data_IF_201278123390
#
_entry.id   IF_201278123390
#
_cell.length_a   1.000
_cell.length_b   1.000
_cell.length_c   1.000
_cell.angle_alpha   90.00
_cell.angle_beta   90.00
_cell.angle_gamma   90.00
#
_symmetry.space_group_name_H-M   'P 1'
#
loop_
_entity.id
_entity.type
_entity.pdbx_description
1 polymer ?
#
# COMPACT_ATOMS: atom_id res chain seq x y z
N UNK A 1 6.08 -17.28 -18.17
CA UNK A 1 7.15 -18.10 -18.48
C UNK A 1 8.08 -17.92 -19.65
N UNK A 2 8.59 -17.15 -20.00
CA UNK A 2 9.74 -17.41 -21.03
C UNK A 2 10.82 -18.60 -21.03
N UNK A 3 10.49 -19.46 -21.50
CA UNK A 3 11.58 -20.85 -20.75
C UNK A 3 12.71 -20.77 -21.78
N UNK A 4 13.36 -20.35 -21.04
CA UNK A 4 14.91 -19.95 -21.99
C UNK A 4 15.89 -20.95 -21.90
N UNK A 5 15.73 -22.15 -23.12
CA UNK A 5 16.70 -23.60 -23.04
C UNK A 5 18.37 -22.90 -22.66
N UNK A 6 18.28 -24.27 -21.96
CA UNK A 6 19.69 -24.86 -21.95
C UNK A 6 20.36 -25.02 -23.23
N UNK A 7 20.65 -24.14 -24.25
CA UNK A 7 21.38 -24.87 -25.78
C UNK A 7 22.15 -26.02 -25.61
N UNK A 8 21.97 -26.80 -26.80
CA UNK A 8 22.43 -27.99 -26.94
C UNK A 8 23.97 -27.69 -27.38
N UNK A 9 24.75 -27.54 -26.35
CA UNK A 9 26.58 -27.61 -26.32
C UNK A 9 26.46 -29.14 -27.70
N UNK A 10 26.82 -29.09 -28.62
CA UNK A 10 27.03 -29.85 -29.78
C UNK A 10 28.36 -30.70 -29.26
N UNK A 11 29.43 -30.54 -28.25
CA UNK A 11 30.29 -31.49 -27.81
C UNK A 11 29.57 -32.48 -27.25
N UNK A 12 28.68 -32.60 -26.35
CA UNK A 12 28.74 -32.95 -25.04
C UNK A 12 28.79 -34.85 -26.11
N UNK A 13 29.39 -35.51 -24.71
CA UNK A 13 29.48 -36.74 -24.74
C UNK A 13 28.27 -37.59 -25.20
N UNK A 14 28.04 -39.16 -25.36
CA UNK A 14 27.08 -40.03 -25.77
C UNK A 14 26.17 -40.16 -23.94
N UNK A 15 26.86 -40.10 -23.00
CA UNK A 15 26.09 -40.30 -21.64
C UNK A 15 25.77 -38.42 -21.04
N UNK A 16 26.19 -37.52 -21.42
CA UNK A 16 25.61 -36.25 -21.44
C UNK A 16 24.51 -35.67 -22.12
N UNK A 17 24.60 -36.33 -23.13
CA UNK A 17 23.20 -36.45 -24.04
C UNK A 17 22.34 -37.05 -23.05
N UNK A 18 22.43 -38.20 -22.93
CA UNK A 18 21.33 -39.45 -21.82
C UNK A 18 21.02 -38.63 -20.88
N UNK A 19 21.89 -37.66 -19.88
CA UNK A 19 21.71 -37.12 -18.86
C UNK A 19 21.12 -36.23 -19.14
N UNK A 20 20.97 -35.11 -19.90
CA UNK A 20 20.09 -33.77 -20.29
C UNK A 20 18.85 -34.03 -21.05
N UNK A 21 18.89 -35.40 -21.81
CA UNK A 21 17.05 -36.01 -21.69
C UNK A 21 16.45 -36.23 -20.53
N UNK A 22 16.97 -37.07 -19.89
CA UNK A 22 16.66 -37.55 -18.50
C UNK A 22 15.82 -36.41 -17.47
N UNK A 23 16.86 -35.45 -17.73
CA UNK A 23 16.70 -34.05 -16.91
C UNK A 23 14.72 -33.35 -17.13
N UNK A 24 15.21 -33.52 -18.83
CA UNK A 24 14.12 -32.73 -19.48
C UNK A 24 12.75 -33.52 -19.25
N UNK A 25 13.08 -34.86 -19.10
CA UNK A 25 11.60 -35.77 -19.18
C UNK A 25 11.43 -35.43 -17.70
N UNK A 26 11.99 -35.60 -17.05
CA UNK A 26 12.14 -35.10 -15.48
C UNK A 26 11.27 -33.36 -15.21
N UNK A 27 11.58 -32.82 -16.24
CA UNK A 27 10.83 -31.13 -15.91
C UNK A 27 9.68 -31.69 -16.55
N UNK A 28 9.25 -32.09 -17.72
CA UNK A 28 8.01 -32.06 -18.17
C UNK A 28 7.12 -32.75 -17.10
N UNK A 29 7.95 -34.10 -16.95
CA UNK A 29 6.55 -35.36 -16.17
C UNK A 29 6.20 -34.01 -14.67
N UNK A 30 6.92 -33.49 -14.11
CA UNK A 30 6.70 -32.51 -13.30
C UNK A 30 5.88 -31.42 -13.50
N UNK A 31 6.06 -30.75 -14.19
CA UNK A 31 5.27 -29.39 -15.05
C UNK A 31 3.72 -30.04 -15.22
N UNK A 32 3.59 -30.92 -15.41
CA UNK A 32 2.19 -32.11 -16.11
C UNK A 32 1.93 -32.82 -14.43
N UNK A 33 2.40 -33.02 -13.02
CA UNK A 33 2.03 -33.81 -12.39
C UNK A 33 2.18 -35.38 -12.37
N UNK A 34 2.74 -35.72 -13.64
CA UNK A 34 3.09 -37.26 -14.19
C UNK A 34 3.70 -38.23 -13.16
N UNK A 35 3.24 -38.46 -12.08
CA UNK A 35 4.27 -38.86 -10.94
C UNK A 35 5.09 -40.38 -11.32
N UNK A 36 3.99 -41.13 -11.88
CA UNK A 36 4.55 -42.37 -12.58
C UNK A 36 5.95 -42.19 -13.31
N UNK A 37 5.91 -41.42 -14.73
CA UNK A 37 7.61 -41.31 -15.43
C UNK A 37 7.94 -40.57 -14.44
N UNK A 38 7.83 -39.91 -13.44
CA UNK A 38 8.50 -39.11 -13.14
C UNK A 38 9.56 -39.61 -11.50
N UNK A 39 8.81 -41.21 -10.89
CA UNK A 39 9.22 -41.88 -10.41
C UNK A 39 10.10 -43.19 -10.87
N UNK A 40 9.61 -43.28 -12.64
CA UNK A 40 10.68 -43.92 -12.68
C UNK A 40 12.12 -44.03 -13.54
N UNK A 41 12.33 -42.37 -13.05
CA UNK A 41 12.94 -41.25 -13.31
C UNK A 41 14.16 -41.61 -12.22
N UNK A 42 13.79 -40.93 -11.24
CA UNK A 42 14.08 -40.69 -9.67
C UNK A 42 15.00 -42.00 -9.17
N UNK A 43 14.16 -43.23 -9.36
CA UNK A 43 14.21 -44.15 -8.78
C UNK A 43 15.77 -44.90 -9.45
N UNK A 44 16.31 -44.23 -10.95
CA UNK A 44 17.29 -44.83 -11.25
C UNK A 44 18.51 -44.39 -10.44
N UNK A 45 18.64 -43.22 -10.05
CA UNK A 45 19.54 -42.48 -9.34
C UNK A 45 18.95 -41.74 -7.79
N UNK A 46 18.23 -41.49 -6.97
CA UNK A 46 17.85 -40.32 -6.61
C UNK A 46 18.29 -39.47 -5.98
N UNK A 47 19.70 -39.62 -5.92
CA UNK A 47 20.41 -38.72 -4.65
C UNK A 47 20.88 -37.53 -6.07
N UNK A 48 21.12 -38.10 -7.30
CA UNK A 48 21.66 -36.96 -8.46
C UNK A 48 20.17 -36.45 -8.97
N UNK A 49 18.71 -37.30 -9.29
CA UNK A 49 17.87 -36.80 -10.36
C UNK A 49 17.49 -35.42 -8.94
N UNK A 50 16.93 -36.03 -7.60
CA UNK A 50 16.46 -35.50 -7.04
C UNK A 50 17.03 -33.53 -6.66
N UNK A 51 18.65 -33.42 -6.71
CA UNK A 51 19.59 -32.29 -6.71
C UNK A 51 19.84 -31.84 -7.94
N UNK A 52 19.14 -32.28 -8.66
CA UNK A 52 19.73 -32.09 -10.26
C UNK A 52 18.98 -30.41 -10.81
N UNK A 53 19.60 -29.99 -11.15
CA UNK A 53 19.16 -28.42 -12.31
C UNK A 53 18.65 -28.26 -13.10
N UNK A 54 17.25 -28.51 -13.22
CA UNK A 54 16.38 -28.51 -14.51
C UNK A 54 16.30 -27.17 -15.33
N UNK A 55 16.50 -26.23 -14.49
CA UNK A 55 16.07 -24.88 -15.72
C UNK A 55 17.71 -23.98 -15.08
N UNK A 56 17.94 -23.18 -15.85
CA UNK A 56 18.97 -21.71 -16.05
C UNK A 56 19.10 -21.56 -14.46
N UNK A 57 17.41 -21.55 -13.93
CA UNK A 57 17.89 -20.46 -12.60
C UNK A 57 17.79 -21.76 -11.57
N UNK A 58 18.18 -23.01 -11.81
CA UNK A 58 18.78 -24.28 -10.63
C UNK A 58 17.85 -24.26 -9.95
N UNK A 59 16.38 -24.60 -10.87
CA UNK A 59 15.16 -24.98 -10.16
C UNK A 59 15.69 -26.68 -10.21
N UNK A 60 14.92 -27.22 -9.38
CA UNK A 60 14.93 -28.58 -8.77
C UNK A 60 13.68 -29.46 -8.96
N UNK A 61 13.37 -30.49 -9.45
CA UNK A 61 11.93 -31.28 -9.39
C UNK A 61 10.96 -30.76 -8.31
N UNK A 62 11.20 -30.58 -6.98
CA UNK A 62 10.63 -29.66 -6.30
C UNK A 62 9.56 -28.16 -6.45
N UNK A 63 10.90 -27.17 -6.91
CA UNK A 63 10.81 -26.05 -7.30
C UNK A 63 9.78 -26.07 -8.33
N UNK A 64 9.97 -26.88 -9.66
CA UNK A 64 9.00 -26.96 -10.75
C UNK A 64 7.47 -27.42 -10.21
N UNK A 65 7.57 -28.50 -9.53
CA UNK A 65 6.31 -29.18 -9.31
C UNK A 65 5.58 -28.22 -8.50
N UNK A 66 6.08 -27.64 -7.62
CA UNK A 66 5.45 -26.32 -6.51
C UNK A 66 5.17 -25.30 -7.62
N UNK A 67 5.83 -24.79 -8.64
CA UNK A 67 5.23 -23.98 -9.34
C UNK A 67 3.96 -23.55 -10.32
N UNK A 68 4.30 -25.25 -10.76
CA UNK A 68 3.20 -26.12 -11.61
C UNK A 68 2.14 -25.94 -10.54
N UNK A 69 1.71 -25.89 -9.48
CA UNK A 69 0.91 -26.44 -8.58
C UNK A 69 0.30 -27.72 -8.38
N UNK A 70 1.24 -29.06 -9.00
CA UNK A 70 0.80 -30.29 -8.80
C UNK A 70 0.81 -30.88 -7.31
N UNK A 71 -0.70 -30.47 -6.54
CA UNK A 71 -0.39 -31.17 -5.47
C UNK A 71 0.09 -32.55 -5.17
N UNK A 72 -1.00 -33.81 -6.18
CA UNK A 72 -0.74 -35.12 -5.64
C UNK A 72 0.70 -35.77 -6.20
N UNK A 73 1.17 -34.93 -7.41
CA UNK A 73 2.82 -34.87 -7.56
C UNK A 73 3.83 -34.67 -6.28
N UNK A 74 3.48 -33.71 -5.67
CA UNK A 74 4.26 -32.37 -4.41
C UNK A 74 4.18 -33.74 -3.51
N UNK A 75 2.83 -33.95 -3.00
CA UNK A 75 3.01 -35.28 -1.79
C UNK A 75 3.80 -36.30 -1.68
N UNK A 76 3.76 -36.93 -2.83
CA UNK A 76 4.72 -38.10 -3.34
C UNK A 76 5.70 -37.85 -3.24
N UNK A 77 6.49 -36.51 -3.82
CA UNK A 77 7.47 -36.45 -3.85
C UNK A 77 8.28 -35.81 -2.53
N UNK A 78 7.87 -35.28 -2.08
CA UNK A 78 8.03 -34.99 -0.60
C UNK A 78 8.16 -35.92 0.34
N UNK A 79 6.91 -36.82 0.61
CA UNK A 79 7.37 -37.83 0.82
C UNK A 79 8.80 -39.31 0.54
N UNK A 80 8.78 -39.30 -1.00
CA UNK A 80 10.32 -39.38 -0.95
C UNK A 80 11.25 -38.82 -0.72
N UNK A 81 11.47 -37.51 -0.94
CA UNK A 81 12.51 -36.84 -0.39
C UNK A 81 12.57 -37.42 0.84
N UNK A 82 11.79 -37.18 1.89
CA UNK A 82 12.02 -37.41 3.60
C UNK A 82 12.54 -38.53 3.90
N UNK A 83 11.89 -39.79 2.80
CA UNK A 83 12.33 -41.13 2.80
C UNK A 83 13.95 -41.40 2.86
N UNK A 84 14.43 -40.58 1.67
CA UNK A 84 15.69 -40.35 1.47
C UNK A 84 16.58 -39.65 2.21
N UNK A 85 16.21 -38.85 3.32
CA UNK A 85 17.05 -37.96 4.34
C UNK A 85 17.22 -36.64 3.71
N UNK A 86 17.18 -36.50 2.77
CA UNK A 86 17.06 -34.95 1.59
C UNK A 86 16.48 -34.01 2.42
N UNK A 87 16.98 -32.64 3.01
CA UNK A 87 16.62 -31.87 3.12
C UNK A 87 15.99 -30.70 2.14
N UNK A 88 14.95 -30.15 2.63
CA UNK A 88 14.16 -29.57 1.76
C UNK A 88 14.62 -28.01 1.69
N UNK A 89 15.66 -28.09 2.04
CA UNK A 89 15.78 -25.96 2.17
C UNK A 89 16.78 -25.89 0.98
N UNK A 90 16.45 -27.03 -0.13
CA UNK A 90 17.35 -26.66 -1.39
C UNK A 90 16.89 -25.03 -1.69
N UNK A 91 17.70 -24.36 -2.35
CA UNK A 91 17.51 -23.10 -2.87
C UNK A 91 17.61 -23.17 -4.36
N UNK A 92 17.17 -22.45 -5.19
CA UNK A 92 17.58 -22.29 -6.72
C UNK A 92 18.31 -21.28 -6.66
N UNK A 93 19.04 -20.36 -8.17
CA UNK A 93 19.54 -19.44 -8.09
C UNK A 93 19.14 -18.01 -7.31
N UNK A 94 17.66 -17.66 -7.55
CA UNK A 94 17.34 -16.82 -6.72
C UNK A 94 17.27 -17.32 -5.37
N UNK A 95 17.56 -17.72 -4.73
CA UNK A 95 17.67 -18.09 -3.00
C UNK A 95 16.37 -18.60 -2.86
N UNK A 96 15.60 -18.90 -3.57
CA UNK A 96 14.15 -19.44 -3.27
C UNK A 96 14.27 -20.87 -2.72
N UNK A 97 13.05 -21.01 -1.84
CA UNK A 97 13.09 -22.41 -1.40
C UNK A 97 11.79 -23.00 -1.81
N UNK A 98 11.15 -24.30 -1.83
CA UNK A 98 10.00 -24.46 -2.12
C UNK A 98 8.54 -24.33 -1.52
N UNK A 99 9.06 -23.55 0.01
CA UNK A 99 7.85 -22.69 0.64
C UNK A 99 7.76 -21.49 0.13
N UNK A 100 9.33 -20.64 0.18
CA UNK A 100 8.92 -19.85 -0.89
C UNK A 100 8.17 -19.86 -1.68
N UNK A 101 8.24 -20.30 -2.78
CA UNK A 101 7.50 -20.77 -4.04
C UNK A 101 6.26 -20.84 -3.55
N UNK A 102 5.76 -21.96 -3.07
CA UNK A 102 4.77 -21.95 -2.48
C UNK A 102 3.37 -20.82 -2.00
N UNK A 103 4.61 -20.09 -1.30
CA UNK A 103 3.65 -18.44 -0.52
C UNK A 103 3.40 -17.57 -1.78
N UNK A 104 4.38 -18.12 -3.26
CA UNK A 104 3.95 -17.11 -4.27
C UNK A 104 2.97 -18.04 -4.65
N UNK A 105 2.56 -18.76 -4.82
CA UNK A 105 1.69 -19.38 -5.33
C UNK A 105 0.13 -19.03 -4.46
N UNK A 106 -0.01 -18.88 -3.05
CA UNK A 106 -1.26 -18.79 -2.25
C UNK A 106 -1.70 -20.03 -1.77
N UNK A 107 -1.13 -21.10 -2.65
CA UNK A 107 -2.29 -22.22 -2.50
C UNK A 107 -1.47 -23.03 -1.07
N UNK A 108 -2.22 -22.84 -0.13
CA UNK A 108 -1.98 -23.02 1.82
C UNK A 108 -1.76 -24.52 1.53
N UNK A 109 -2.69 -25.13 1.07
CA UNK A 109 -2.11 -26.56 1.02
C UNK A 109 -1.05 -27.77 0.68
N UNK A 110 -0.19 -26.86 -0.67
CA UNK A 110 1.34 -27.00 -0.67
C UNK A 110 1.72 -26.86 0.37
N UNK A 111 2.28 -25.52 0.91
CA UNK A 111 2.74 -25.21 2.22
C UNK A 111 2.48 -26.29 3.51
N UNK A 112 1.29 -26.55 3.27
CA UNK A 112 1.00 -27.96 4.42
C UNK A 112 1.51 -28.98 4.53
N UNK A 113 1.23 -29.38 2.61
CA UNK A 113 2.42 -30.64 2.46
C UNK A 113 3.91 -30.65 2.91
N UNK A 114 4.55 -29.43 2.78
CA UNK A 114 6.14 -29.12 2.71
C UNK A 114 6.40 -28.80 4.44
N UNK A 115 5.29 -28.39 5.21
CA UNK A 115 5.52 -27.70 6.36
C UNK A 115 4.86 -29.20 7.62
N UNK A 116 4.50 -30.42 6.86
CA UNK A 116 4.28 -31.62 7.74
C UNK A 116 5.41 -32.58 7.74
N UNK A 117 6.82 -32.25 7.49
CA UNK A 117 8.53 -32.86 7.80
C UNK A 117 9.39 -32.28 8.55
N UNK A 118 9.72 -32.98 9.67
CA UNK A 118 10.53 -32.78 10.66
C UNK A 118 11.73 -32.13 10.67
N UNK A 119 11.60 -31.22 9.27
CA UNK A 119 12.60 -30.74 9.46
C UNK A 119 12.13 -29.15 8.39
N UNK A 120 11.13 -28.85 8.35
CA UNK A 120 10.41 -27.87 7.49
C UNK A 120 10.49 -26.39 8.15
N UNK A 121 10.73 -26.66 9.66
CA UNK A 121 10.76 -25.02 10.45
C UNK A 121 11.74 -24.58 10.11
N UNK A 122 13.39 -24.87 9.36
CA UNK A 122 13.96 -24.16 9.37
C UNK A 122 13.72 -23.20 7.91
N UNK A 123 12.75 -23.72 6.94
CA UNK A 123 12.27 -23.21 5.75
C UNK A 123 11.64 -21.80 6.02
N UNK A 124 10.97 -21.50 7.15
CA UNK A 124 10.16 -20.42 7.80
C UNK A 124 11.47 -18.93 7.62
N UNK A 125 12.79 -18.73 7.63
CA UNK A 125 13.52 -18.28 8.24
C UNK A 125 14.39 -18.01 6.96
N UNK A 126 14.11 -18.67 5.99
CA UNK A 126 15.42 -18.83 4.67
C UNK A 126 14.75 -17.49 3.54
N UNK A 127 15.91 -16.50 3.36
CA UNK A 127 15.35 -15.33 2.18
C UNK A 127 15.00 -15.75 1.23
N UNK A 128 14.27 -15.84 0.54
CA UNK A 128 14.40 -15.59 -1.20
C UNK A 128 15.01 -14.78 -2.19
N UNK A 129 13.79 -15.20 -3.29
CA UNK A 129 13.95 -13.41 -4.21
C UNK A 129 13.52 -11.98 -3.23
N UNK A 130 14.23 -11.22 -3.58
CA UNK A 130 14.14 -9.79 -2.80
C UNK A 130 14.19 -9.72 -1.28
N UNK A 131 14.96 -10.57 -0.81
CA UNK A 131 15.09 -10.79 0.63
C UNK A 131 13.64 -10.70 1.61
N UNK A 132 13.04 -11.65 1.16
CA UNK A 132 11.70 -11.97 1.64
C UNK A 132 11.90 -13.52 2.61
N UNK A 133 11.28 -13.67 3.51
CA UNK A 133 11.02 -14.65 4.19
C UNK A 133 9.57 -15.75 3.39
N UNK A 134 9.08 -16.76 3.18
CA UNK A 134 7.94 -17.22 3.03
C UNK A 134 6.69 -15.90 3.38
N UNK A 135 6.80 -15.88 4.41
CA UNK A 135 5.66 -14.61 5.31
C UNK A 135 5.50 -13.43 4.30
N UNK A 136 7.14 -12.84 4.18
CA UNK A 136 6.62 -11.71 3.35
C UNK A 136 6.73 -11.74 1.69
N UNK A 137 6.89 -13.03 1.20
CA UNK A 137 6.37 -13.52 -0.13
C UNK A 137 4.68 -13.46 -0.28
N UNK A 138 4.37 -14.34 0.89
CA UNK A 138 2.67 -13.95 0.60
C UNK A 138 1.77 -13.20 0.66
N UNK A 139 2.58 -11.93 1.71
CA UNK A 139 2.10 -10.86 1.93
C UNK A 139 2.25 -9.91 0.58
N UNK A 140 3.23 -9.66 0.40
CA UNK A 140 3.80 -9.31 -1.17
C UNK A 140 2.56 -9.49 -2.38
N UNK A 141 2.77 -10.65 -2.43
CA UNK A 141 1.43 -11.45 -3.39
C UNK A 141 -0.14 -10.77 -3.07
N UNK A 142 -0.24 -9.97 -1.99
CA UNK A 142 -1.80 -10.42 -1.30
C UNK A 142 -2.23 -11.44 -1.12
N UNK A 143 -1.83 -12.62 -0.44
CA UNK A 143 -2.28 -13.77 -0.35
C UNK A 143 -2.49 -14.05 0.93
N UNK A 144 -3.95 -13.46 1.64
CA UNK A 144 -4.14 -13.05 3.40
C UNK A 144 -4.02 -14.89 3.61
N UNK A 145 -4.74 -15.67 3.38
CA UNK A 145 -5.38 -17.12 4.01
C UNK A 145 -3.47 -17.92 4.00
N UNK A 146 -2.58 -17.68 3.11
CA UNK A 146 -1.22 -18.35 3.04
C UNK A 146 -0.01 -17.54 3.98
N UNK A 147 -0.58 -15.93 4.48
CA UNK A 147 0.27 -14.90 5.57
C UNK A 147 -0.33 -15.42 6.42
N UNK A 148 -1.55 -15.72 6.76
CA UNK A 148 -2.03 -16.46 8.33
C UNK A 148 -1.42 -17.76 8.59
N UNK A 149 -1.16 -18.72 7.36
CA UNK A 149 -0.99 -20.19 7.99
C UNK A 149 0.01 -20.06 8.30
N UNK A 150 1.25 -19.23 7.32
CA UNK A 150 2.78 -19.21 7.64
C UNK A 150 2.93 -18.48 8.93
N UNK A 151 1.95 -17.41 9.54
CA UNK A 151 2.41 -16.97 10.62
C UNK A 151 2.27 -17.23 11.61
N UNK A 152 1.26 -18.43 11.69
CA UNK A 152 0.94 -19.08 13.10
C UNK A 152 1.58 -20.14 13.01
N UNK A 153 1.96 -20.55 12.06
CA UNK A 153 3.75 -21.50 12.17
C UNK A 153 4.69 -21.15 12.87
N UNK A 154 5.14 -19.71 12.69
CA UNK A 154 6.09 -19.01 12.90
C UNK A 154 6.13 -18.53 14.73
N UNK A 155 4.73 -18.08 14.87
CA UNK A 155 4.29 -18.23 16.38
C UNK A 155 4.47 -19.22 17.15
N UNK A 156 4.65 -20.71 16.74
CA UNK A 156 4.87 -21.79 17.37
C UNK A 156 6.14 -22.02 18.14
N UNK A 157 6.74 -21.49 16.91
CA UNK A 157 8.44 -21.70 17.50
C UNK A 157 9.68 -21.03 18.42
N UNK A 158 9.50 -21.83 19.33
CA UNK A 158 10.77 -21.02 20.19
C UNK A 158 11.54 -20.14 19.74
N UNK A 159 12.23 -20.29 18.88
CA UNK A 159 13.10 -18.85 18.14
C UNK A 159 12.69 -18.36 16.72
N UNK A 160 11.62 -17.20 17.35
CA UNK A 160 10.65 -17.45 16.20
C UNK A 160 11.54 -16.58 15.53
N UNK A 161 11.40 -16.65 14.30
CA UNK A 161 12.00 -15.66 13.18
C UNK A 161 12.10 -14.33 12.65
N UNK A 162 10.81 -13.62 13.63
CA UNK A 162 10.64 -12.70 13.90
C UNK A 162 11.34 -11.85 15.35
N UNK A 163 12.51 -12.59 15.70
CA UNK A 163 12.93 -11.88 17.03
C UNK A 163 14.01 -11.18 17.04
N UNK A 164 14.54 -11.03 15.29
CA UNK A 164 15.70 -10.03 15.34
C UNK A 164 16.19 -9.35 14.34
N UNK A 165 15.43 -8.29 13.64
CA UNK A 165 15.40 -7.67 12.39
C UNK A 165 14.62 -6.53 12.56
N UNK A 166 14.52 -5.44 12.85
CA UNK A 166 13.70 -4.18 12.75
C UNK A 166 13.55 -4.20 11.38
N UNK A 167 14.57 -4.08 10.55
CA UNK A 167 14.31 -3.58 9.05
C UNK A 167 13.24 -4.35 8.16
N UNK A 168 13.01 -5.98 8.80
CA UNK A 168 12.36 -6.76 7.90
C UNK A 168 11.02 -6.70 8.46
N UNK A 169 10.80 -6.50 9.86
CA UNK A 169 9.32 -5.96 10.64
C UNK A 169 8.77 -4.80 9.87
N UNK A 170 9.65 -3.91 9.45
CA UNK A 170 8.78 -2.63 8.54
C UNK A 170 8.34 -2.94 7.45
N UNK A 171 9.24 -3.92 6.61
CA UNK A 171 9.39 -3.89 5.48
C UNK A 171 8.20 -4.69 5.34
N UNK A 172 7.61 -5.79 5.95
CA UNK A 172 6.50 -6.98 6.22
C UNK A 172 5.05 -5.82 6.56
N UNK A 173 5.52 -5.07 7.64
CA UNK A 173 4.37 -3.98 8.27
C UNK A 173 3.62 -3.07 6.78
N UNK A 174 4.91 -2.18 5.82
CA UNK A 174 4.18 -1.45 4.51
C UNK A 174 3.91 -2.89 3.63
N UNK A 175 4.38 -3.60 3.55
CA UNK A 175 3.99 -4.27 2.56
C UNK A 175 2.70 -4.70 2.59
N UNK A 176 2.21 -5.15 4.36
CA UNK A 176 0.88 -5.31 4.07
C UNK A 176 -0.26 -4.67 3.77
N UNK A 177 0.03 -3.18 4.46
CA UNK A 177 -0.56 -2.58 3.97
C UNK A 177 -0.87 -1.91 2.59
N UNK A 178 -0.15 -2.36 2.28
CA UNK A 178 0.20 -2.31 0.24
C UNK A 178 -0.46 -2.52 -0.30
N UNK A 179 -0.31 -4.03 0.37
CA UNK A 179 -1.36 -5.73 -0.01
C UNK A 179 -2.74 -5.70 0.10
N UNK A 180 -3.71 -4.26 0.79
CA UNK A 180 -5.06 -4.58 2.05
C UNK A 180 -4.91 -5.84 2.55
N UNK A 181 -3.74 -6.23 2.85
CA UNK A 181 -3.73 -7.55 4.50
C UNK A 181 -3.90 -6.37 6.12
N UNK A 182 -5.23 -5.84 6.14
CA UNK A 182 -4.84 -5.10 7.10
C UNK A 182 -4.69 -5.35 8.22
N UNK A 183 -5.73 -7.11 8.92
CA UNK A 183 -5.20 -7.82 9.89
C UNK A 183 -3.90 -7.96 10.07
N UNK A 184 -2.85 -8.77 8.65
CA UNK A 184 -2.04 -8.89 9.14
C UNK A 184 -1.03 -7.89 9.73
N UNK A 185 -1.39 -6.35 9.08
CA UNK A 185 -0.57 -5.35 9.33
C UNK A 185 -0.81 -4.96 10.73
N UNK A 186 -1.77 -5.11 11.69
CA UNK A 186 -2.49 -4.86 12.86
C UNK A 186 -1.56 -5.86 14.03
N UNK A 187 -1.78 -7.39 13.51
CA UNK A 187 -1.01 -7.82 14.10
C UNK A 187 0.66 -7.53 14.19
N UNK A 188 1.04 -7.43 12.97
CA UNK A 188 2.43 -5.99 13.12
C UNK A 188 2.81 -5.40 14.12
N UNK A 189 1.50 -4.08 14.03
CA UNK A 189 1.92 -3.18 14.92
C UNK A 189 1.29 -3.39 16.15
N UNK A 190 0.90 -4.72 16.73
CA UNK A 190 0.58 -4.85 17.86
C UNK A 190 1.77 -5.18 18.82
N UNK A 191 2.65 -6.18 17.58
CA UNK A 191 3.82 -6.43 18.31
C UNK A 191 4.80 -5.15 18.53
N UNK A 192 4.98 -4.68 17.70
CA UNK A 192 6.01 -2.95 17.85
C UNK A 192 5.10 -1.85 17.62
N UNK A 193 4.59 -0.97 18.66
CA UNK A 193 3.62 0.01 17.91
C UNK A 193 4.28 0.83 17.43
N UNK A 194 5.82 1.29 17.83
CA UNK A 194 6.52 2.34 17.14
C UNK A 194 6.68 2.28 15.73
N UNK A 195 6.41 1.17 15.17
CA UNK A 195 6.64 0.95 13.58
C UNK A 195 5.33 1.83 13.06
N UNK A 196 4.50 2.76 14.04
CA UNK A 196 3.27 3.09 13.17
C UNK A 196 4.28 4.76 12.77
N UNK A 197 5.26 5.07 13.74
CA UNK A 197 5.42 6.29 12.97
C UNK A 197 7.17 5.71 12.15
N UNK A 198 7.58 4.84 11.89
CA UNK A 198 8.91 4.51 11.17
C UNK A 198 9.14 4.79 9.81
N UNK A 199 10.07 5.61 9.26
CA UNK A 199 10.09 5.54 7.66
C UNK A 199 10.42 4.20 7.08
N UNK A 200 10.03 3.95 6.03
CA UNK A 200 10.83 3.03 5.14
C UNK A 200 11.94 3.75 3.85
N UNK A 201 12.36 3.03 3.18
CA UNK A 201 14.01 3.28 2.64
C UNK A 201 13.02 4.34 1.56
N UNK A 202 12.09 4.49 1.24
CA UNK A 202 11.33 5.51 0.47
C UNK A 202 11.06 7.15 1.55
N UNK A 203 11.37 7.27 2.30
CA UNK A 203 10.59 8.15 3.42
C UNK A 203 9.41 7.91 4.17
N UNK A 204 8.23 6.63 3.40
CA UNK A 204 7.08 6.93 3.40
C UNK A 204 7.18 6.36 5.09
N UNK A 205 5.84 6.64 5.73
CA UNK A 205 5.46 5.92 7.17
C UNK A 205 4.05 5.25 6.17
N UNK A 206 3.87 4.17 7.57
CA UNK A 206 2.59 3.73 6.91
C UNK A 206 1.28 4.72 7.10
N UNK A 207 0.92 5.51 7.97
CA UNK A 207 0.18 6.40 7.04
C UNK A 207 0.33 7.35 5.66
N UNK A 208 1.19 7.41 4.96
CA UNK A 208 1.29 7.54 3.78
C UNK A 208 1.11 6.82 2.96
N UNK A 209 1.15 5.46 3.15
CA UNK A 209 0.61 4.21 2.21
C UNK A 209 -0.67 3.98 2.97
N UNK A 210 -1.27 4.78 3.75
CA UNK A 210 -2.89 4.13 4.22
C UNK A 210 -3.84 5.41 3.52
N UNK A 211 -2.57 6.91 3.23
CA UNK A 211 -3.29 7.90 2.57
C UNK A 211 -3.54 7.68 1.10
N UNK A 212 -2.05 6.86 0.19
CA UNK A 212 -2.38 6.79 -1.33
C UNK A 212 -3.53 5.45 -1.42
N UNK A 213 -4.19 4.88 -0.40
CA UNK A 213 -4.96 3.89 -0.81
C UNK A 213 -6.00 3.84 -0.67
N UNK A 214 -6.97 4.94 -1.48
CA UNK A 214 -8.11 4.47 -1.48
C UNK A 214 -9.36 3.57 -1.47
N UNK A 215 -9.88 3.43 -0.39
CA UNK A 215 -11.06 1.94 -0.65
C UNK A 215 -11.55 1.98 -1.88
N UNK A 216 -11.68 0.62 -2.75
CA UNK A 216 -11.95 0.56 -3.47
C UNK A 216 -13.59 0.71 -3.93
N UNK A 217 -13.48 1.97 -4.09
CA UNK A 217 -14.95 2.60 -4.22
C UNK A 217 -14.50 2.76 -6.17
N UNK A 218 -15.57 2.65 -7.03
CA UNK A 218 -16.01 2.45 -8.05
C UNK A 218 -15.43 2.68 -9.00
N UNK A 219 -14.62 1.99 -9.88
CA UNK A 219 -13.88 3.01 -11.06
C UNK A 219 -14.34 4.54 -11.31
N UNK A 220 -13.46 4.98 -11.96
CA UNK A 220 -13.84 6.57 -11.99
C UNK A 220 -14.96 6.36 -13.13
N UNK A 221 -16.24 6.93 -12.42
CA UNK A 221 -17.35 6.66 -13.41
C UNK A 221 -17.69 5.91 -15.02
N UNK A 222 -18.12 5.00 -14.84
CA UNK A 222 -18.34 4.21 -16.53
C UNK A 222 -19.60 5.14 -16.26
N UNK A 223 -19.67 5.49 -17.28
CA UNK A 223 -21.00 5.56 -18.35
C UNK A 223 -22.51 6.68 -18.00
N UNK A 224 -22.48 7.77 -17.90
CA UNK A 224 -24.15 8.16 -18.72
C UNK A 224 -24.96 8.62 -18.01
N UNK A 225 -24.62 9.18 -16.69
CA UNK A 225 -25.42 9.57 -15.75
C UNK A 225 -25.21 11.36 -14.55
N UNK A 226 -24.61 12.15 -15.08
CA UNK A 226 -24.33 13.08 -14.47
C UNK A 226 -25.92 13.51 -13.49
N UNK A 227 -25.77 13.05 -12.38
CA UNK A 227 -26.79 13.89 -11.40
C UNK A 227 -26.35 15.30 -10.97
N UNK A 228 -26.88 16.35 -11.65
CA UNK A 228 -26.54 17.54 -11.27
C UNK A 228 -27.02 17.70 -9.67
N UNK A 229 -25.76 18.00 -9.11
CA UNK A 229 -26.69 18.48 -7.57
C UNK A 229 -27.99 18.19 -6.82
N UNK A 230 -28.14 17.56 -6.43
CA UNK A 230 -29.28 16.57 -6.38
C UNK A 230 -29.35 17.55 -4.95
N UNK A 231 -30.39 18.44 -4.57
CA UNK A 231 -30.39 19.09 -3.74
C UNK A 231 -30.95 18.42 -2.61
N UNK A 232 -30.22 18.25 -1.92
CA UNK A 232 -29.83 18.03 -0.31
C UNK A 232 -28.93 19.15 0.18
N UNK A 233 -29.62 20.68 0.25
CA UNK A 233 -29.39 21.09 1.61
C UNK A 233 -29.55 20.64 2.80
N UNK A 234 -28.20 19.50 3.30
CA UNK A 234 -27.02 19.49 4.28
C UNK A 234 -26.00 20.73 4.20
N UNK A 235 -26.43 21.97 5.03
CA UNK A 235 -25.64 22.55 5.54
C UNK A 235 -24.74 22.00 6.81
N UNK A 236 -23.58 21.40 6.33
CA UNK A 236 -22.37 20.74 7.38
C UNK A 236 -22.58 22.66 8.08
N UNK A 237 -23.66 22.63 9.36
CA UNK A 237 -23.13 23.60 10.36
C UNK A 237 -21.78 23.22 10.83
N UNK A 238 -20.72 23.82 10.35
CA UNK A 238 -19.19 24.48 11.34
C UNK A 238 -19.57 25.32 12.51
N UNK A 239 -20.47 25.00 13.61
CA UNK A 239 -20.85 25.56 14.74
C UNK A 239 -19.47 25.12 15.44
N UNK A 240 -19.17 26.58 15.90
CA UNK A 240 -18.80 26.84 17.19
C UNK A 240 -18.91 25.71 18.33
N UNK A 241 -17.54 25.25 18.87
CA UNK A 241 -17.24 24.55 20.17
C UNK A 241 -18.82 24.77 21.59
N UNK A 242 -19.22 23.56 21.56
CA UNK A 242 -19.89 23.28 23.05
C UNK A 242 -21.26 22.24 22.49
N UNK A 243 -21.47 21.53 23.12
CA UNK A 243 -22.29 20.43 23.18
C UNK A 243 -23.49 19.50 22.26
N UNK A 244 -23.07 18.25 22.86
CA UNK A 244 -23.81 17.28 22.33
C UNK A 244 -24.55 16.38 21.42
N UNK A 245 -24.04 15.17 20.91
CA UNK A 245 -24.49 14.29 20.03
C UNK A 245 -25.91 14.26 20.07
N UNK A 246 -26.90 14.33 18.88
CA UNK A 246 -27.41 12.89 18.19
C UNK A 246 -28.59 13.28 17.25
N UNK A 247 -27.38 12.82 16.24
CA UNK A 247 -27.59 12.86 15.35
C UNK A 247 -26.89 12.05 13.75
N UNK A 248 -26.51 10.88 14.04
CA UNK A 248 -25.81 9.70 13.20
C UNK A 248 -26.52 8.56 12.71
N UNK A 249 -27.97 8.71 12.74
CA UNK A 249 -28.82 7.56 12.20
C UNK A 249 -29.01 7.81 11.22
N UNK A 250 -27.97 8.34 9.91
CA UNK A 250 -28.21 8.21 8.75
C UNK A 250 -27.02 7.72 8.35
N UNK A 251 -25.76 7.64 9.05
CA UNK A 251 -24.51 7.08 8.51
C UNK A 251 -24.72 5.62 8.43
N UNK A 252 -25.15 5.38 9.71
CA UNK A 252 -25.10 3.62 10.20
C UNK A 252 -25.96 2.38 9.03
N UNK A 253 -26.68 3.10 8.37
CA UNK A 253 -27.32 2.56 7.04
C UNK A 253 -25.96 1.49 6.22
N UNK A 254 -25.05 2.56 5.77
CA UNK A 254 -23.78 2.25 4.93
C UNK A 254 -22.80 1.33 5.80
N UNK A 255 -22.90 1.20 7.09
CA UNK A 255 -21.97 0.65 7.79
C UNK A 255 -22.33 -0.85 7.83
N UNK A 256 -23.52 -1.44 7.90
CA UNK A 256 -24.00 -2.68 7.74
C UNK A 256 -23.89 -3.10 6.64
N UNK A 257 -22.68 -3.12 5.82
CA UNK A 257 -22.12 -3.79 4.49
C UNK A 257 -20.66 -3.57 4.65
N UNK A 258 -20.01 -2.96 5.63
CA UNK A 258 -18.46 -3.04 5.36
C UNK A 258 -17.94 -4.57 4.88
N UNK A 259 -16.96 -4.44 4.17
CA UNK A 259 -16.50 -6.12 4.30
C UNK A 259 -15.63 -6.31 5.34
N UNK A 260 -15.02 -7.41 6.09
CA UNK A 260 -14.26 -7.56 7.18
C UNK A 260 -13.14 -6.42 6.99
N UNK A 261 -12.25 -6.77 5.57
CA UNK A 261 -10.90 -5.65 5.53
C UNK A 261 -11.29 -4.20 5.43
N UNK A 262 -12.09 -4.27 5.12
CA UNK A 262 -11.98 -1.77 5.30
C UNK A 262 -12.65 -1.72 6.92
N UNK A 263 -13.12 -2.82 7.62
CA UNK A 263 -13.28 -2.66 9.34
C UNK A 263 -11.65 -2.42 9.91
N UNK A 264 -11.21 -3.62 9.80
CA UNK A 264 -9.74 -3.70 9.75
C UNK A 264 -8.27 -2.64 9.76
N UNK A 265 -8.70 -2.48 8.16
CA UNK A 265 -8.52 -0.37 7.79
C UNK A 265 -8.84 0.20 8.10
N UNK A 266 -10.12 0.68 8.93
CA UNK A 266 -10.67 2.05 9.91
C UNK A 266 -9.61 1.73 11.09
N UNK A 267 -9.75 0.67 11.85
CA UNK A 267 -9.12 0.20 13.25
C UNK A 267 -7.38 0.76 13.02
N UNK A 268 -6.67 -0.38 12.22
CA UNK A 268 -5.57 0.60 11.75
C UNK A 268 -5.42 1.88 11.58
N UNK A 269 -5.78 2.39 11.09
CA UNK A 269 -6.08 3.93 10.63
C UNK A 269 -6.15 4.37 12.12
N UNK A 270 -6.97 4.14 12.87
CA UNK A 270 -7.52 4.36 14.11
C UNK A 270 -6.04 4.34 15.22
N UNK A 271 -5.68 3.36 15.17
CA UNK A 271 -4.41 2.91 16.07
C UNK A 271 -3.45 3.41 15.88
N UNK A 272 -2.94 4.06 14.56
CA UNK A 272 -2.11 5.03 14.26
C UNK A 272 -2.10 6.34 14.32
N UNK A 273 -3.15 6.57 14.00
CA UNK A 273 -3.51 8.02 14.78
C UNK A 273 -3.56 8.40 15.98
N UNK A 274 -4.10 7.40 16.93
CA UNK A 274 -3.61 7.58 18.48
C UNK A 274 -2.51 7.16 18.59
N UNK A 275 -1.48 6.74 18.11
CA UNK A 275 -0.13 6.72 18.39
C UNK A 275 0.91 7.64 18.46
N UNK A 276 0.79 8.05 16.95
CA UNK A 276 1.13 9.55 16.71
C UNK A 276 0.64 10.98 17.70
N UNK A 277 -0.60 10.15 18.35
CA UNK A 277 -0.83 11.76 19.34
C UNK A 277 -0.18 11.22 20.71
N UNK A 278 0.38 10.20 20.91
CA UNK A 278 0.73 9.77 22.19
C UNK A 278 2.16 9.93 21.90
N UNK A 279 3.09 9.86 21.06
CA UNK A 279 4.22 10.20 21.25
C UNK A 279 4.45 11.63 21.07
N UNK A 280 3.65 12.11 20.36
CA UNK A 280 3.86 13.98 20.54
C UNK A 280 3.55 14.62 22.36
N UNK A 281 3.31 13.20 22.81
CA UNK A 281 2.52 13.63 24.55
C UNK A 281 3.65 12.89 25.19
N UNK A 282 4.26 12.17 25.01
CA UNK A 282 5.24 11.71 25.41
C UNK A 282 7.37 12.39 25.61
N UNK A 283 7.48 12.93 24.01
CA UNK A 283 8.32 14.14 23.96
C UNK A 283 8.12 15.07 24.74
N UNK A 284 7.22 15.54 25.15
CA UNK A 284 6.35 16.97 25.99
C UNK A 284 6.75 16.27 27.26
N UNK A 285 6.10 15.33 27.50
CA UNK A 285 6.83 14.43 29.14
C UNK A 285 8.22 14.83 29.74
N UNK A 286 9.07 13.62 28.16
CA UNK A 286 10.87 13.93 28.26
C UNK A 286 10.69 15.34 28.47
N UNK A 287 10.70 16.41 27.84
CA UNK A 287 10.99 17.99 27.91
C UNK A 287 10.38 18.61 29.39
N UNK A 288 9.69 18.42 29.86
CA UNK A 288 8.94 18.54 31.17
C UNK A 288 9.59 17.83 32.27
N UNK A 289 10.17 17.09 31.99
CA UNK A 289 11.30 15.87 33.04
C UNK A 289 12.28 16.51 33.13
N UNK A 290 12.70 17.12 31.86
CA UNK A 290 14.25 17.87 31.67
C UNK A 290 14.39 19.02 32.32
N UNK A 291 13.43 19.86 32.42
CA UNK A 291 12.95 21.23 32.49
C UNK A 291 12.69 21.42 34.64
N UNK A 292 11.90 19.75 35.06
CA UNK A 292 11.83 19.71 36.13
C UNK A 292 12.65 19.44 37.07
N UNK A 293 14.29 19.39 36.77
CA UNK A 293 15.02 18.93 37.36
C UNK A 293 15.84 20.55 38.02
N UNK A 294 15.66 21.55 37.60
CA UNK A 294 16.03 22.86 38.03
C UNK A 294 14.50 23.48 38.68
N UNK A 295 14.10 23.66 38.40
CA UNK A 295 12.56 24.39 39.16
C UNK A 295 12.22 23.53 39.71
N UNK A 296 12.28 23.02 40.67
CA UNK A 296 11.03 22.62 42.35
C UNK A 296 12.06 23.08 43.43
N UNK A 297 11.77 24.60 43.86
CA UNK A 297 11.58 24.78 45.37
C UNK A 297 10.73 26.09 45.46
N UNK A 298 10.24 27.00 44.68
CA UNK A 298 9.23 27.91 44.88
C UNK A 298 8.41 28.48 43.36
N UNK A 299 7.12 28.87 43.60
CA UNK A 299 6.55 29.67 42.59
C UNK A 299 5.42 28.46 41.57
N UNK A 300 3.91 28.61 42.33
CA UNK A 300 3.34 28.39 40.81
C UNK A 300 2.92 27.46 40.44
N UNK A 301 2.69 26.28 40.46
CA UNK A 301 1.75 25.27 39.88
C UNK A 301 0.82 25.37 39.07
N UNK A 302 -0.11 26.87 38.87
CA UNK A 302 -1.08 27.68 38.08
C UNK A 302 -0.51 28.21 36.43
N UNK A 303 0.54 28.53 36.70
CA UNK A 303 1.37 29.36 35.72
C UNK A 303 1.73 28.11 34.76
N UNK A 304 2.19 27.63 35.66
CA UNK A 304 3.51 25.98 34.58
C UNK A 304 2.35 25.53 33.95
N UNK A 305 0.94 25.66 34.34
CA UNK A 305 -0.02 24.50 34.04
C UNK A 305 -0.58 25.21 32.32
N UNK A 306 -0.57 26.88 32.58
CA UNK A 306 -1.26 27.58 31.76
C UNK A 306 -0.37 27.34 30.30
N UNK A 307 0.96 27.65 30.67
CA UNK A 307 2.24 28.15 29.81
C UNK A 307 2.66 26.45 29.36
N UNK A 308 2.73 25.44 29.70
CA UNK A 308 2.74 24.38 29.38
C UNK A 308 1.55 23.79 28.68
N UNK A 309 0.41 24.02 28.02
CA UNK A 309 -0.46 23.69 27.72
C UNK A 309 -0.38 24.00 26.99
N UNK A 310 0.20 25.67 26.35
CA UNK A 310 0.42 26.51 25.29
C UNK A 310 1.29 25.82 24.16
N UNK A 311 2.98 25.84 25.15
CA UNK A 311 4.23 24.92 24.48
C UNK A 311 3.69 23.41 24.25
N UNK A 312 2.64 22.84 24.93
CA UNK A 312 2.51 21.30 24.45
C UNK A 312 1.64 21.36 23.45
N UNK A 313 0.67 22.93 23.12
CA UNK A 313 0.10 22.04 21.90
C UNK A 313 0.71 22.71 20.67
N UNK A 314 1.73 23.52 20.78
CA UNK A 314 2.77 24.18 19.50
C UNK A 314 3.67 23.09 19.23
N UNK A 315 4.03 22.44 20.01
CA UNK A 315 5.22 21.28 19.70
C UNK A 315 4.54 19.81 18.92
N UNK A 316 3.29 19.89 20.10
CA UNK A 316 2.08 19.06 19.49
C UNK A 316 2.07 19.02 17.85
N UNK A 317 1.09 20.21 17.51
CA UNK A 317 0.79 20.65 16.75
C UNK A 317 2.03 20.73 15.57
N UNK A 318 3.12 20.94 15.76
CA UNK A 318 4.52 20.79 14.49
C UNK A 318 4.60 20.04 14.37
N UNK A 319 5.06 18.49 15.19
CA UNK A 319 5.92 17.34 14.81
C UNK A 319 4.74 16.67 14.23
N UNK A 320 3.24 17.09 14.39
CA UNK A 320 2.01 16.06 13.80
C UNK A 320 1.64 16.88 12.10
N UNK A 321 1.44 17.93 12.25
CA UNK A 321 1.70 18.87 11.05
C UNK A 321 2.99 18.53 10.05
N UNK A 322 4.23 18.35 10.41
CA UNK A 322 5.28 17.65 9.76
C UNK A 322 5.02 16.66 9.13
N UNK A 323 4.86 15.68 9.93
CA UNK A 323 4.31 14.01 9.34
C UNK A 323 3.06 13.94 8.87
N UNK A 324 2.23 14.84 8.73
CA UNK A 324 0.74 14.59 8.44
C UNK A 324 0.19 15.71 7.11
N UNK A 325 1.41 17.14 6.22
CA UNK A 325 1.36 17.50 5.63
C UNK A 325 0.91 16.95 4.07
N UNK A 326 2.35 16.17 4.36
CA UNK A 326 2.65 14.93 2.86
C UNK A 326 1.55 14.57 2.45
N UNK A 327 1.24 13.47 4.02
CA UNK A 327 -0.01 12.71 4.02
C UNK A 327 -1.26 13.07 3.30
N UNK A 328 -1.64 13.99 3.83
CA UNK A 328 -2.91 14.63 3.25
C UNK A 328 -2.96 15.19 1.65
N UNK A 329 -2.06 15.43 1.15
CA UNK A 329 -1.86 15.69 -0.19
C UNK A 329 -1.80 14.58 -0.80
N UNK A 330 -0.77 13.29 -0.33
CA UNK A 330 -1.07 12.28 -0.98
C UNK A 330 -2.53 11.87 -1.10
N UNK A 331 -3.48 11.50 0.12
CA UNK A 331 -4.67 11.18 0.37
C UNK A 331 -5.90 12.15 -0.91
N UNK A 332 -5.49 13.13 -0.91
CA UNK A 332 -5.91 14.20 -1.74
C UNK A 332 -5.61 13.63 -3.41
N UNK A 333 -4.44 13.69 -3.81
CA UNK A 333 -4.29 12.69 -4.93
C UNK A 333 -4.55 11.45 -5.58
N UNK A 334 -4.50 10.58 -4.45
CA UNK A 334 -5.77 9.26 -4.35
C UNK A 334 -6.65 9.49 -4.52
N UNK A 335 -7.34 10.27 -4.28
CA UNK A 335 -9.17 10.10 -4.11
C UNK A 335 -9.58 10.00 -2.61
N UNK A 336 -8.64 9.82 -1.59
CA UNK A 336 -8.92 9.06 -0.06
C UNK A 336 -9.48 9.59 0.47
N UNK A 337 -11.02 9.79 -0.10
CA UNK A 337 -12.11 10.86 1.11
C UNK A 337 -12.33 10.30 2.62
N UNK A 338 -12.29 9.08 2.61
CA UNK A 338 -12.70 8.40 3.96
C UNK A 338 -11.37 8.80 5.06
N UNK A 339 -9.92 8.56 4.41
CA UNK A 339 -8.99 9.23 5.07
C UNK A 339 -8.73 10.81 5.53
N UNK A 340 -9.29 11.64 4.33
CA UNK A 340 -9.39 12.60 4.58
C UNK A 340 -10.32 13.45 5.88
N UNK A 341 -11.53 12.61 5.49
CA UNK A 341 -12.46 12.98 6.23
C UNK A 341 -11.83 12.50 8.01
N UNK A 342 -11.32 11.24 8.31
CA UNK A 342 -11.18 11.24 9.51
C UNK A 342 -9.92 12.03 9.89
N UNK A 343 -9.09 12.57 9.06
CA UNK A 343 -7.63 13.41 9.51
C UNK A 343 -7.99 14.36 9.68
N UNK A 344 -8.74 15.08 9.35
CA UNK A 344 -9.11 16.80 9.07
C UNK A 344 -10.09 16.66 10.29
N UNK A 345 -10.89 16.13 10.55
CA UNK A 345 -11.89 15.73 11.97
C UNK A 345 -11.09 16.02 12.84
N UNK A 346 -9.70 14.65 13.04
CA UNK A 346 -8.50 14.71 14.26
C UNK A 346 -7.43 16.48 13.96
N UNK A 347 -7.40 16.60 13.24
CA UNK A 347 -6.81 17.74 12.70
C UNK A 347 -6.98 18.85 11.96
N UNK A 348 -7.87 19.66 12.66
CA UNK A 348 -8.45 20.72 11.51
C UNK A 348 -7.75 21.91 10.91
N UNK A 349 -6.64 21.98 11.42
CA UNK A 349 -5.73 23.13 11.18
C UNK A 349 -4.83 22.63 9.66
N UNK A 350 -4.91 21.27 9.81
CA UNK A 350 -4.13 20.64 8.24
C UNK A 350 -4.70 21.41 7.08
N UNK A 351 -6.05 21.68 7.23
CA UNK A 351 -6.76 22.49 5.82
C UNK A 351 -6.13 23.40 5.19
N UNK A 352 -5.07 24.04 5.83
CA UNK A 352 -4.30 25.25 5.60
C UNK A 352 -3.02 25.20 5.18
N UNK A 353 -2.20 23.50 5.00
CA UNK A 353 -1.40 23.48 4.75
C UNK A 353 -1.40 23.84 3.36
N UNK A 354 0.15 24.00 2.93
CA UNK A 354 0.17 23.82 0.91
C UNK A 354 1.12 22.79 1.09
N UNK A 355 1.52 22.00 -0.20
CA UNK A 355 2.24 21.63 -0.36
C UNK A 355 3.46 21.94 -1.35
N UNK A 356 4.36 21.81 -1.62
CA UNK A 356 6.11 22.03 -1.97
C UNK A 356 5.78 22.99 -3.06
N UNK A 357 4.59 23.11 -3.98
CA UNK A 357 4.68 23.81 -4.85
C UNK A 357 3.18 25.31 -5.02
N UNK A 358 2.99 25.25 -2.97
CA UNK A 358 2.17 26.11 -2.42
C UNK A 358 0.61 25.68 -2.80
N UNK A 359 0.33 24.66 -3.61
CA UNK A 359 -1.15 24.55 -3.87
C UNK A 359 -2.06 23.67 -2.79
N UNK A 360 -2.78 24.28 -2.27
CA UNK A 360 -3.63 23.66 -0.93
C UNK A 360 -4.22 22.39 -1.76
N UNK A 361 -4.99 22.07 -0.91
CA UNK A 361 -5.49 20.28 -0.95
C UNK A 361 -6.79 20.45 -1.94
N UNK A 362 -7.26 21.44 -2.06
CA UNK A 362 -8.11 21.80 -3.51
C UNK A 362 -7.29 21.82 -4.21
N UNK A 363 -6.36 22.91 -4.29
CA UNK A 363 -5.77 22.15 -5.84
C UNK A 363 -5.37 21.41 -6.75
N UNK A 364 -4.70 20.27 -5.19
CA UNK A 364 -4.64 19.11 -5.45
C UNK A 364 -5.39 18.10 -6.14
N UNK A 365 -6.62 18.13 -5.58
CA UNK A 365 -7.92 17.62 -5.59
C UNK A 365 -8.80 17.91 -7.09
N UNK A 366 -8.40 19.20 -7.64
CA UNK A 366 -7.96 19.71 -9.03
C UNK A 366 -7.51 19.07 -9.96
N UNK A 367 -6.07 19.30 -9.74
CA UNK A 367 -5.22 18.57 -10.46
C UNK A 367 -5.39 17.38 -11.05
N UNK A 368 -5.78 16.24 -9.75
CA UNK A 368 -5.60 15.04 -10.01
C UNK A 368 -7.36 14.63 -10.23
N UNK A 369 -8.64 15.78 -10.97
CA UNK A 369 -10.02 15.33 -11.04
C UNK A 369 -10.33 14.53 -9.90
N UNK A 370 -9.78 14.34 -8.46
CA UNK A 370 -10.72 14.16 -7.47
C UNK A 370 -12.05 14.37 -6.72
N UNK A 371 -12.88 14.57 -7.75
CA UNK A 371 -14.24 14.88 -7.70
C UNK A 371 -14.71 15.12 -5.94
N UNK A 372 -14.86 13.55 -5.39
CA UNK A 372 -15.54 13.30 -3.91
C UNK A 372 -14.44 14.02 -3.13
N UNK A 373 -13.09 14.10 -3.43
CA UNK A 373 -12.21 15.33 -2.37
C UNK A 373 -12.68 16.36 -2.93
N UNK A 374 -12.73 17.29 -3.96
CA UNK A 374 -13.25 18.47 -3.98
C UNK A 374 -14.54 19.02 -3.44
N UNK A 375 -15.86 17.99 -3.41
CA UNK A 375 -17.03 17.79 -2.71
C UNK A 375 -16.58 18.06 -1.25
N UNK A 376 -15.62 17.26 -0.89
CA UNK A 376 -15.79 17.49 0.50
C UNK A 376 -15.48 18.84 1.28
N UNK A 377 -14.28 19.12 0.53
CA UNK A 377 -13.38 20.46 0.98
C UNK A 377 -14.37 21.63 0.89
N UNK A 378 -15.57 21.44 -0.16
CA UNK A 378 -16.48 22.79 -0.81
C UNK A 378 -17.19 22.51 0.15
N UNK A 379 -17.77 21.61 0.65
CA UNK A 379 -18.76 20.82 1.68
C UNK A 379 -18.33 21.69 3.31
N UNK A 380 -16.67 21.92 3.58
CA UNK A 380 -16.37 22.56 4.90
C UNK A 380 -16.56 23.78 5.45
N UNK A 381 -17.39 24.50 4.21
CA UNK A 381 -17.98 25.47 4.68
C UNK A 381 -17.24 26.76 4.20
N UNK A 382 -16.95 28.08 5.39
CA UNK A 382 -16.12 29.24 5.01
C UNK A 382 -14.61 28.88 4.49
N UNK A 383 -13.82 27.91 4.56
CA UNK A 383 -12.35 27.45 4.14
C UNK A 383 -12.49 28.05 3.10
N UNK A 384 -13.40 27.25 2.03
CA UNK A 384 -13.27 27.50 0.49
C UNK A 384 -13.10 28.74 0.04
N UNK A 385 -13.81 29.44 0.65
CA UNK A 385 -14.09 30.82 0.03
C UNK A 385 -12.51 31.70 0.27
N UNK A 386 -11.53 31.25 1.13
CA UNK A 386 -10.40 31.67 1.39
C UNK A 386 -9.43 30.91 0.48
N UNK A 387 -9.37 29.72 0.57
CA UNK A 387 -8.68 28.29 -0.27
C UNK A 387 -9.06 28.88 -1.60
N UNK A 388 -10.37 29.57 -2.32
CA UNK A 388 -10.48 29.84 -3.61
C UNK A 388 -9.72 30.99 -4.19
N UNK A 389 -8.57 31.58 -3.39
CA UNK A 389 -7.85 33.04 -3.86
C UNK A 389 -6.53 32.75 -4.07
N UNK A 390 -6.04 31.31 -3.30
CA UNK A 390 -4.57 31.20 -3.42
C UNK A 390 -4.24 31.12 -5.04
N UNK A 391 -3.21 30.62 -4.79
CA UNK A 391 -2.40 30.50 -6.33
C UNK A 391 -1.00 29.57 -6.12
N UNK A 392 -0.68 28.40 -6.81
CA UNK A 392 0.31 27.81 -6.13
C UNK A 392 1.37 28.62 -7.11
N UNK A 393 2.53 28.01 -6.58
CA UNK A 393 3.78 28.68 -7.14
C UNK A 393 4.27 28.97 -8.52
N UNK A 394 3.60 28.91 -9.76
CA UNK A 394 4.06 28.97 -11.08
C UNK A 394 2.73 30.04 -10.99
N UNK A 395 1.28 30.81 -10.41
CA UNK A 395 0.98 31.60 -10.45
C UNK A 395 -0.08 31.14 -10.94
N UNK A 396 -0.59 30.02 -10.99
CA UNK A 396 -2.33 29.12 -11.31
C UNK A 396 -2.83 28.85 -10.74
N UNK A 397 -4.00 29.73 -10.87
CA UNK A 397 -5.61 29.57 -9.61
C UNK A 397 -5.65 28.08 -10.02
N UNK A 398 -6.62 27.79 -9.52
CA UNK A 398 -7.86 26.49 -9.79
C UNK A 398 -8.51 26.61 -11.10
N UNK A 399 -8.89 27.39 -11.92
CA UNK A 399 -9.12 27.32 -12.90
C UNK A 399 -7.73 26.73 -14.09
N UNK A 400 -6.84 27.29 -13.93
CA UNK A 400 -5.73 26.95 -14.63
C UNK A 400 -4.95 25.49 -14.76
N UNK A 401 -5.23 24.97 -13.31
CA UNK A 401 -5.14 23.51 -13.06
C UNK A 401 -6.54 23.00 -13.36
N UNK A 402 -7.87 23.53 -13.04
CA UNK A 402 -8.24 22.34 -14.48
C UNK A 402 -8.00 22.50 -15.76
N UNK A 403 -6.95 23.51 -16.21
CA UNK A 403 -6.98 24.13 -17.60
C UNK A 403 -5.83 22.56 -18.28
N UNK A 404 -5.48 21.94 -17.18
CA UNK A 404 -4.07 21.66 -17.53
C UNK A 404 -4.67 19.60 -17.68
N UNK A 405 -4.22 19.16 -18.67
CA UNK A 405 -4.39 17.67 -19.13
C UNK A 405 -3.25 17.26 -17.81
N UNK A 406 -3.96 15.83 -17.01
CA UNK A 406 -3.34 15.07 -15.93
C UNK A 406 -1.81 14.18 -16.53
N UNK A 407 -0.91 14.81 -16.13
CA UNK A 407 0.21 14.20 -16.59
C UNK A 407 0.31 12.20 -16.55
N UNK A 408 -0.65 11.38 -15.38
CA UNK A 408 -0.36 10.34 -15.86
C UNK A 408 -1.80 9.52 -16.58
N UNK A 409 -2.21 10.44 -17.38
CA UNK A 409 -3.44 9.57 -18.44
C UNK A 409 -2.73 8.96 -19.30
N UNK A 410 -2.11 7.93 -19.22
CA UNK A 410 -2.24 6.83 -20.49
C UNK A 410 -3.27 7.46 -21.90
N UNK A 411 -2.85 8.29 -22.76
CA UNK A 411 -2.96 8.93 -23.93
C UNK A 411 -4.64 7.90 -24.68
N UNK A 412 -5.53 8.23 -24.25
CA UNK A 412 -6.38 6.89 -24.45
C UNK A 412 -6.16 7.22 -25.82
N UNK A 413 -5.98 6.51 -26.80
CA UNK A 413 -5.80 6.34 -28.40
C UNK A 413 -6.49 7.35 -28.85
N UNK A 414 -6.61 7.70 -29.99
CA UNK A 414 -7.42 8.79 -30.85
C UNK A 414 -8.94 8.50 -30.89
N UNK A 415 -9.23 6.83 -30.76
CA UNK A 415 -11.20 6.50 -30.45
C UNK A 415 -11.54 7.25 -29.74
N UNK A 416 -10.99 7.69 -28.35
CA UNK A 416 -11.19 8.15 -27.01
C UNK A 416 -10.60 9.59 -26.93
N UNK A 417 -10.33 10.03 -27.51
CA UNK A 417 -9.52 11.56 -27.59
C UNK A 417 -10.95 12.71 -27.65
N UNK A 418 -12.18 12.09 -28.07
CA UNK A 418 -13.44 13.49 -28.05
C UNK A 418 -14.01 12.75 -26.64
N UNK A 419 -14.26 11.86 -25.81
CA UNK A 419 -14.57 11.35 -24.99
C UNK A 419 -13.81 11.97 -23.38
N UNK A 420 -12.60 12.27 -23.99
CA UNK A 420 -11.29 12.70 -22.99
C UNK A 420 -11.66 14.08 -22.60
N UNK A 421 -11.76 14.99 -23.89
CA UNK A 421 -11.79 16.21 -24.22
C UNK A 421 -13.63 16.54 -23.98
N UNK A 422 -14.56 16.17 -23.89
CA UNK A 422 -15.57 16.33 -22.97
C UNK A 422 -15.79 15.99 -21.83
N UNK A 423 -14.85 15.01 -20.99
CA UNK A 423 -14.56 14.95 -19.64
C UNK A 423 -14.34 16.14 -19.18
N UNK A 424 -12.87 16.64 -19.65
CA UNK A 424 -11.60 17.76 -19.40
C UNK A 424 -12.59 19.08 -19.78
N UNK A 425 -13.71 18.90 -20.54
CA UNK A 425 -14.18 20.42 -20.81
C UNK A 425 -15.22 20.70 -19.53
N UNK A 426 -16.45 19.57 -19.07
CA UNK A 426 -17.08 19.63 -18.18
C UNK A 426 -16.49 20.25 -17.00
N UNK A 427 -15.48 19.40 -16.72
CA UNK A 427 -14.52 19.53 -15.17
C UNK A 427 -14.25 20.89 -14.99
N UNK A 428 -13.31 21.22 -16.25
CA UNK A 428 -13.20 22.92 -16.83
C UNK A 428 -14.16 23.60 -16.18
N UNK A 429 -15.50 23.26 -16.44
CA UNK A 429 -16.86 24.39 -16.55
C UNK A 429 -17.42 24.23 -14.69
N UNK A 430 -17.37 23.17 -14.00
CA UNK A 430 -17.69 22.55 -12.91
C UNK A 430 -16.85 23.50 -11.87
N UNK A 431 -15.33 23.60 -12.21
CA UNK A 431 -14.28 24.54 -11.83
C UNK A 431 -14.06 26.19 -11.78
N UNK A 432 -15.17 26.70 -12.88
CA UNK A 432 -15.34 27.99 -13.40
C UNK A 432 -16.36 28.57 -12.91
N UNK A 433 -17.09 27.48 -12.12
CA UNK A 433 -18.52 28.03 -11.17
C UNK A 433 -18.23 28.79 -9.92
N UNK A 434 -17.10 28.06 -9.45
CA UNK A 434 -16.42 28.38 -8.15
C UNK A 434 -15.34 29.53 -8.23
N UNK A 435 -14.61 29.44 -8.78
CA UNK A 435 -13.81 30.66 -9.26
C UNK A 435 -14.31 31.94 -8.76
N UNK A 436 -13.52 33.26 -8.54
CA UNK A 436 -13.91 34.46 -8.55
C UNK A 436 -13.78 35.06 -9.65
N UNK A 437 -15.07 35.54 -10.53
CA UNK A 437 -15.08 36.73 -11.86
C UNK A 437 -13.58 36.94 -12.91
N UNK A 438 -12.86 37.53 -11.93
CA UNK A 438 -11.67 38.30 -12.17
C UNK A 438 -10.53 37.07 -12.58
N UNK A 439 -10.78 35.47 -11.58
CA UNK A 439 -9.51 34.29 -11.94
C UNK A 439 -9.38 33.99 -13.63
N UNK A 440 -11.10 34.05 -13.93
CA UNK A 440 -10.98 33.29 -15.33
C UNK A 440 -10.12 34.17 -16.17
N UNK A 441 -9.68 35.66 -16.23
CA UNK A 441 -9.02 36.16 -17.16
C UNK A 441 -7.78 36.64 -16.39
N UNK A 442 -7.50 36.04 -15.32
CA UNK A 442 -6.14 36.26 -14.66
C UNK A 442 -5.02 35.14 -15.66
N UNK A 443 -3.76 36.14 -15.96
CA UNK A 443 -2.41 35.52 -16.15
C UNK A 443 -1.70 34.50 -15.35
N UNK A 444 -1.50 33.53 -15.26
CA UNK A 444 0.05 32.98 -14.79
C UNK A 444 0.93 33.28 -15.09
N UNK A 445 2.14 32.41 -14.37
CA UNK A 445 3.47 33.36 -14.57
C UNK A 445 4.26 33.46 -15.95
N UNK A 446 3.31 31.99 -16.72
CA UNK A 446 3.69 32.39 -18.35
C UNK A 446 2.95 33.40 -19.40
N UNK A 447 2.23 33.92 -18.47
CA UNK A 447 1.16 35.08 -19.10
C UNK A 447 0.19 34.49 -19.72
N UNK A 448 0.16 33.36 -19.47
CA UNK A 448 -1.54 32.74 -19.97
C UNK A 448 -2.67 32.64 -18.90
N UNK A 449 -3.89 32.99 -20.07
CA UNK A 449 -4.88 32.55 -19.11
C UNK A 449 -5.56 31.13 -18.83
N UNK A 450 -6.45 30.77 -18.33
CA UNK A 450 -6.84 29.61 -17.59
C UNK A 450 -7.35 28.83 -19.17
N UNK A 451 -8.27 29.75 -19.99
CA UNK A 451 -8.34 28.92 -21.73
C UNK A 451 -7.68 28.97 -21.99
N UNK A 452 -6.61 29.85 -22.45
CA UNK A 452 -5.42 29.51 -23.44
C UNK A 452 -4.56 28.62 -22.93
N UNK A 453 -4.33 28.01 -21.23
CA UNK A 453 -3.76 26.65 -20.71
C UNK A 453 -4.41 25.45 -21.53
N UNK A 454 -5.77 25.35 -21.15
CA UNK A 454 -6.89 24.46 -21.63
C UNK A 454 -6.71 24.39 -23.26
N UNK A 455 -6.82 25.09 -23.59
CA UNK A 455 -7.02 24.64 -25.40
C UNK A 455 -5.73 24.25 -25.78
N UNK A 456 -4.06 25.14 -25.11
CA UNK A 456 -2.89 24.99 -25.47
C UNK A 456 -2.45 23.23 -24.72
N UNK A 457 -3.13 22.53 -24.07
CA UNK A 457 -2.76 21.31 -23.09
C UNK A 457 -3.31 20.39 -24.49
N UNK A 458 -4.98 20.50 -24.65
CA UNK A 458 -5.87 19.44 -24.94
C UNK A 458 -5.49 19.90 -26.73
N UNK A 459 -4.83 20.56 -27.27
CA UNK A 459 -4.61 20.51 -28.78
C UNK A 459 -4.68 19.20 -29.29
N UNK A 460 -4.12 18.09 -28.91
CA UNK A 460 -3.78 16.91 -29.89
C UNK A 460 -5.12 16.21 -28.93
N UNK A 461 -6.41 16.56 -28.89
CA UNK A 461 -7.81 15.98 -28.80
C UNK A 461 -8.66 16.24 -28.93
N UNK A 462 -8.43 17.17 -30.13
CA UNK A 462 -9.70 17.31 -31.03
C UNK A 462 -9.07 17.08 -32.53
#
# INVERSE_FOLDING_TARGET
MRIAWIDRDQSATSSEHREQEDCRKLLLAALNGDWENARAIIEKDPARMLSANLTKGEDKVIHIAVTAKRIPFIKQLVDLMSEKGLILNIQNYHGDTCLSIAAVSGKVEIAELIMAKDNANQLLSIHGIYELIPLGMAIRWGHGEMAHYLWDKMELEPHSCLSSTTPDLMKLFIMSISNHLYDVALRLLNKDMEMACKRDGDQKTALHVLAQKAPDTDPPIKSGNWPLFSSSKKRIKFGFVVSFIPKFKGFCKQASTRTSSELERVELLENILNELQKKSIEEISEILKSTSSEVVKTTTTEVIKSTTSEVVKTTTSEVVKITTSGVLFDAAMSGNVEFLDKVLRKFPSLIWENDEKDRSIFHVAIKYRQEKVFNLIYNIGAVKDYLVGNKDSDGNNMLHLAGMLPDDQERLGVQRANLQMQRELLWFKEVEKIVRPYQRSEKNNEGMTPKEVFVATHKNLV
#
